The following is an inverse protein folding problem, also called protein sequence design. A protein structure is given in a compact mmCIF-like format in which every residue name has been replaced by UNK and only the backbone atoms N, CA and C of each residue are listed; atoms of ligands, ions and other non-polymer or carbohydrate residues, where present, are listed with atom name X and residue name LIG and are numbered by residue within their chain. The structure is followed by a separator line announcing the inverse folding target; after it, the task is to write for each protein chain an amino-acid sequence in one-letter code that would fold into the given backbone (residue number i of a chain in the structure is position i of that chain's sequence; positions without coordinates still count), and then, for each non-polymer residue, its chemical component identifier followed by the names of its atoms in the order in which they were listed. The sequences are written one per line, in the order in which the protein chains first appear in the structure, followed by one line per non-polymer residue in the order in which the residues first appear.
data_IF_680485364084
#
_entry.id   IF_680485364084
#
_cell.length_a   1.000
_cell.length_b   1.000
_cell.length_c   1.000
_cell.angle_alpha   90.00
_cell.angle_beta   90.00
_cell.angle_gamma   90.00
#
_symmetry.space_group_name_H-M   'P 1'
#
loop_
_entity.id
_entity.type
_entity.pdbx_description
1 polymer ?
#
# COMPACT_ATOMS: atom_id res chain seq x y z
N UNK A 1 24.48 2.15 -21.73
CA UNK A 1 24.11 2.84 -21.13
C UNK A 1 23.19 3.88 -20.60
N UNK A 2 22.63 3.04 -19.28
CA UNK A 2 21.00 2.81 -18.40
C UNK A 2 21.22 4.14 -18.36
N UNK A 3 19.56 5.09 -18.53
CA UNK A 3 19.70 6.31 -18.62
C UNK A 3 19.30 6.90 -16.88
N UNK A 4 20.05 7.80 -16.56
CA UNK A 4 19.76 8.34 -15.08
C UNK A 4 18.20 7.85 -14.64
N UNK A 5 17.29 7.76 -15.00
CA UNK A 5 15.67 7.62 -15.13
C UNK A 5 15.88 6.11 -14.87
N UNK A 6 16.32 5.58 -15.62
CA UNK A 6 15.90 3.86 -15.86
C UNK A 6 17.01 3.48 -14.29
N UNK A 7 17.97 4.23 -13.95
CA UNK A 7 18.20 3.59 -12.91
C UNK A 7 17.75 3.51 -11.54
N UNK A 8 16.62 4.78 -11.77
CA UNK A 8 15.74 5.20 -10.60
C UNK A 8 14.81 4.46 -10.21
N UNK A 9 14.78 4.11 -11.03
CA UNK A 9 12.90 2.81 -11.11
C UNK A 9 13.35 1.07 -10.82
N UNK A 10 14.27 0.36 -10.29
CA UNK A 10 14.98 -0.68 -10.14
C UNK A 10 14.49 -1.85 -10.40
N UNK A 11 13.07 -1.62 -10.89
CA UNK A 11 12.09 -2.43 -11.64
C UNK A 11 11.30 -1.84 -12.08
N UNK A 12 10.46 -2.46 -12.92
CA UNK A 12 9.42 -1.21 -13.64
C UNK A 12 8.24 -0.66 -12.86
N UNK A 13 7.76 -1.92 -11.69
CA UNK A 13 6.74 -1.50 -10.62
C UNK A 13 6.80 -0.92 -9.83
N UNK A 14 8.85 -0.33 -9.49
CA UNK A 14 8.83 0.28 -8.05
C UNK A 14 9.81 1.48 -8.46
N UNK A 15 9.47 2.34 -7.66
CA UNK A 15 9.43 3.89 -7.00
C UNK A 15 10.05 3.82 -5.81
N UNK A 16 11.65 4.31 -5.99
CA UNK A 16 12.02 5.23 -4.91
C UNK A 16 11.87 6.53 -5.09
N UNK A 17 12.02 7.28 -3.59
CA UNK A 17 11.51 8.75 -3.93
C UNK A 17 11.87 9.31 -2.65
N UNK A 18 13.34 9.70 -2.31
CA UNK A 18 13.83 10.04 -0.66
C UNK A 18 13.78 8.48 0.38
N UNK A 19 12.86 9.21 1.24
CA UNK A 19 12.44 7.78 2.58
C UNK A 19 11.52 6.72 1.90
N UNK A 20 10.82 7.33 0.84
CA UNK A 20 9.33 6.41 0.39
C UNK A 20 10.12 5.32 -0.66
N UNK A 21 8.97 4.35 -0.54
CA UNK A 21 9.05 3.67 -2.00
C UNK A 21 7.58 3.42 -2.15
N UNK A 22 7.33 3.47 -3.62
CA UNK A 22 5.74 2.72 -3.99
C UNK A 22 5.92 1.40 -4.53
N UNK A 23 5.57 0.42 -4.74
CA UNK A 23 5.42 -1.10 -5.23
C UNK A 23 4.20 -1.18 -6.06
N UNK A 24 4.12 -0.61 -7.07
CA UNK A 24 2.34 -1.05 -8.80
C UNK A 24 2.44 -2.04 -8.39
N UNK A 25 1.71 -2.83 -7.29
CA UNK A 25 1.32 -4.21 -7.85
C UNK A 25 0.59 -4.86 -8.57
N UNK A 26 -1.00 -4.29 -8.52
CA UNK A 26 -1.45 -3.83 -9.92
C UNK A 26 -2.32 -2.94 -9.92
N UNK A 27 -2.99 -2.59 -11.05
CA UNK A 27 -3.60 -1.47 -11.58
C UNK A 27 -4.52 -0.78 -10.34
N UNK A 28 -4.27 -1.86 -9.30
CA UNK A 28 -5.76 -1.78 -8.17
C UNK A 28 -4.92 -1.95 -7.01
N UNK A 29 -3.53 -2.28 -7.02
CA UNK A 29 -2.58 -2.32 -5.22
C UNK A 29 -1.68 -1.46 -5.53
N UNK A 30 -1.43 -0.77 -4.21
CA UNK A 30 0.00 -0.09 -4.41
C UNK A 30 0.51 -0.42 -2.97
N UNK A 31 1.72 -1.13 -3.03
CA UNK A 31 2.75 -1.56 -1.50
C UNK A 31 3.18 0.54 -1.87
N UNK A 32 3.05 0.42 -0.46
CA UNK A 32 3.40 1.87 0.06
C UNK A 32 4.15 1.99 1.66
N UNK A 33 5.66 2.28 1.64
CA UNK A 33 6.54 2.51 2.27
C UNK A 33 7.38 3.14 2.61
N UNK A 34 7.81 3.77 4.03
CA UNK A 34 8.44 4.67 4.46
C UNK A 34 9.57 4.48 5.19
N UNK A 35 10.82 4.46 5.32
CA UNK A 35 11.93 4.30 6.40
C UNK A 35 12.66 5.28 6.47
N UNK A 36 13.09 5.81 7.98
CA UNK A 36 13.83 6.85 7.87
C UNK A 36 15.28 6.84 7.64
N UNK A 37 16.04 5.49 6.98
CA UNK A 37 17.12 5.46 6.10
C UNK A 37 16.96 5.32 4.91
N UNK A 38 15.56 5.27 4.25
CA UNK A 38 16.03 5.04 2.83
C UNK A 38 16.22 3.04 2.78
N UNK A 39 16.34 2.80 4.04
CA UNK A 39 16.42 1.09 3.50
C UNK A 39 14.97 0.81 3.49
N UNK A 40 14.91 -0.45 2.86
CA UNK A 40 13.31 -1.38 2.41
C UNK A 40 13.36 -2.43 2.53
N UNK A 41 12.41 -3.20 3.15
CA UNK A 41 12.16 -4.81 3.29
C UNK A 41 11.25 -5.24 1.96
N UNK A 42 12.73 -6.67 1.40
CA UNK A 42 11.79 -7.23 0.52
C UNK A 42 11.42 -8.36 0.22
N UNK A 43 12.04 -9.28 1.77
CA UNK A 43 11.82 -10.48 2.42
C UNK A 43 10.36 -10.16 2.62
N UNK A 44 9.64 -11.76 2.51
CA UNK A 44 8.71 -11.84 3.14
C UNK A 44 8.02 -11.43 4.43
N UNK A 45 7.05 -11.54 4.44
CA UNK A 45 6.01 -11.10 6.61
C UNK A 45 5.21 -11.94 6.61
N UNK A 46 4.87 -12.36 8.07
CA UNK A 46 4.23 -13.36 8.36
C UNK A 46 2.53 -12.66 8.15
N UNK A 47 2.27 -11.40 7.38
CA UNK A 47 1.25 -11.18 6.82
C UNK A 47 1.32 -11.01 4.99
N UNK A 48 2.37 -10.75 4.33
CA UNK A 48 2.69 -10.22 3.02
C UNK A 48 3.53 -11.42 2.45
N UNK A 49 3.03 -12.34 1.76
CA UNK A 49 4.34 -13.89 1.58
C UNK A 49 4.62 -13.00 -0.25
N UNK A 50 4.11 -12.78 -1.11
CA UNK A 50 3.93 -12.82 -2.22
C UNK A 50 3.99 -11.27 -3.16
N UNK A 51 5.25 -11.12 -3.05
CA UNK A 51 4.91 -9.02 -4.05
C UNK A 51 5.68 -9.49 -5.54
N UNK A 52 5.75 -10.54 -6.02
CA UNK A 52 6.10 -10.53 -7.29
C UNK A 52 5.10 -10.69 -8.47
N UNK A 53 4.69 -9.66 -8.96
CA UNK A 53 3.78 -9.47 -9.67
C UNK A 53 4.30 -9.51 -10.94
N UNK A 54 3.58 -8.68 -12.15
CA UNK A 54 3.57 -8.68 -13.68
C UNK A 54 3.71 -7.16 -13.75
N UNK A 55 4.55 -6.99 -14.88
CA UNK A 55 4.37 -6.07 -14.80
C UNK A 55 3.49 -5.15 -15.07
N UNK A 56 3.11 -3.76 -14.68
CA UNK A 56 1.94 -2.39 -14.72
C UNK A 56 2.40 -1.44 -15.66
N UNK A 57 1.08 -1.08 -16.32
CA UNK A 57 1.64 0.18 -16.91
C UNK A 57 1.46 1.13 -15.95
N UNK A 58 1.42 1.99 -15.49
CA UNK A 58 1.41 2.83 -15.27
C UNK A 58 1.88 4.48 -15.61
N UNK A 59 1.55 5.67 -15.44
CA UNK A 59 2.34 7.43 -15.29
C UNK A 59 2.70 7.66 -14.19
N UNK A 60 4.21 7.85 -14.41
CA UNK A 60 4.50 8.86 -12.68
C UNK A 60 4.96 10.65 -13.62
N UNK A 61 4.34 11.35 -12.48
CA UNK A 61 4.95 13.02 -12.12
C UNK A 61 5.82 13.29 -11.37
N UNK A 62 6.78 13.69 -11.93
CA UNK A 62 8.05 13.55 -10.51
C UNK A 62 8.07 15.40 -11.01
N UNK A 63 8.20 16.20 -10.01
CA UNK A 63 8.84 17.40 -9.84
C UNK A 63 10.14 17.34 -8.61
N UNK A 64 10.69 18.51 -8.15
CA UNK A 64 11.82 18.55 -7.26
C UNK A 64 11.41 17.58 -5.97
N UNK A 65 10.13 18.26 -5.15
CA UNK A 65 10.02 17.15 -4.15
C UNK A 65 8.67 16.93 -3.97
N UNK A 66 8.44 16.75 -4.92
CA UNK A 66 6.81 15.75 -5.31
C UNK A 66 6.79 14.44 -6.49
N UNK A 67 5.96 13.32 -6.01
CA UNK A 67 5.42 12.22 -7.04
C UNK A 67 4.41 12.16 -6.76
N UNK A 68 3.65 12.30 -8.28
CA UNK A 68 2.55 11.76 -8.79
C UNK A 68 2.36 10.05 -9.20
N UNK A 69 1.88 9.31 -8.63
CA UNK A 69 1.83 7.66 -9.76
C UNK A 69 0.36 7.42 -9.68
N UNK A 70 0.29 7.28 -11.03
CA UNK A 70 -1.37 7.21 -12.17
C UNK A 70 -1.41 5.88 -12.53
N UNK A 71 -1.78 5.00 -12.33
CA UNK A 71 -2.63 3.45 -12.41
C UNK A 71 -4.18 3.79 -13.27
N UNK A 72 -4.90 2.54 -13.92
CA UNK A 72 -5.81 3.07 -14.59
C UNK A 72 -7.35 3.25 -13.45
N UNK A 73 -6.49 3.02 -11.82
CA UNK A 73 -7.60 2.99 -10.80
C UNK A 73 -6.62 3.94 -9.76
N UNK A 74 -5.92 4.06 -9.84
CA UNK A 74 -5.49 5.08 -8.47
C UNK A 74 -4.61 6.22 -8.51
N UNK A 75 -4.86 7.42 -8.71
CA UNK A 75 -4.06 8.81 -8.52
C UNK A 75 -3.29 8.87 -7.04
N UNK A 76 -2.00 8.54 -6.84
CA UNK A 76 -1.26 8.98 -5.53
C UNK A 76 -0.72 10.20 -5.52
N UNK A 77 -0.58 10.65 -4.41
CA UNK A 77 -0.05 11.95 -4.97
C UNK A 77 0.81 11.56 -3.61
N UNK A 78 2.11 12.30 -3.55
CA UNK A 78 3.46 12.03 -2.44
C UNK A 78 4.15 13.37 -2.10
N UNK A 79 4.10 14.49 -1.42
CA UNK A 79 4.94 15.58 -1.28
C UNK A 79 6.37 15.97 -0.46
N UNK A 80 6.22 14.65 -0.28
CA UNK A 80 8.32 14.25 0.43
C UNK A 80 7.55 14.47 1.59
N UNK A 81 8.88 14.49 2.24
CA UNK A 81 8.70 14.03 4.05
C UNK A 81 8.31 13.21 4.51
N UNK A 82 8.41 12.60 5.98
CA UNK A 82 7.07 11.93 6.96
C UNK A 82 5.76 11.91 6.30
N UNK A 83 5.21 10.77 5.69
CA UNK A 83 3.70 10.50 5.66
C UNK A 83 3.32 11.17 6.84
N UNK A 84 2.09 11.93 6.24
CA UNK A 84 0.70 12.93 6.96
C UNK A 84 -0.51 12.68 6.11
N UNK A 85 -1.55 13.53 6.50
CA UNK A 85 -2.75 13.30 5.50
C UNK A 85 -2.57 14.54 4.77
N UNK A 86 -1.09 15.15 4.87
CA UNK A 86 -0.78 16.86 3.92
C UNK A 86 0.03 16.05 3.05
N UNK A 87 1.20 15.29 2.96
CA UNK A 87 2.14 14.23 2.41
C UNK A 87 1.84 13.37 1.58
N UNK A 88 1.04 12.70 1.97
CA UNK A 88 0.28 11.56 1.39
C UNK A 88 -1.53 11.18 1.19
N UNK A 89 -1.87 10.99 0.27
CA UNK A 89 -3.07 11.26 -0.45
C UNK A 89 -3.14 10.10 -1.46
N UNK A 90 -4.61 9.82 -1.63
CA UNK A 90 -4.72 8.71 -3.55
C UNK A 90 -6.47 9.29 -3.88
N UNK A 91 -6.62 9.57 -4.72
CA UNK A 91 -7.86 9.66 -5.49
C UNK A 91 -7.83 8.27 -6.12
N UNK A 92 -9.23 7.42 -5.62
CA UNK A 92 -9.61 6.52 -6.21
C UNK A 92 -10.72 6.59 -7.90
N UNK A 93 -10.57 6.03 -8.39
CA UNK A 93 -10.97 6.58 -9.87
C UNK A 93 -12.24 5.69 -10.09
N UNK A 94 -13.07 5.82 -8.74
CA UNK A 94 -14.47 4.73 -9.16
C UNK A 94 -15.49 6.27 -8.75
N UNK A 95 -16.19 6.21 -9.63
CA UNK A 95 -17.57 7.32 -9.55
C UNK A 95 -18.33 6.53 -8.70
N UNK A 96 -18.26 5.98 -7.54
CA UNK A 96 -19.74 5.48 -6.33
C UNK A 96 -20.29 6.07 -5.69
N UNK A 97 -19.54 7.72 -5.38
CA UNK A 97 -20.27 8.17 -4.20
C UNK A 97 -20.30 9.69 -4.35
N UNK A 98 -21.03 10.70 -4.32
CA UNK A 98 -20.94 12.10 -4.16
C UNK A 98 -19.73 12.56 -3.14
N UNK A 99 -19.21 11.95 -2.32
CA UNK A 99 -18.43 12.19 -1.49
C UNK A 99 -17.03 11.76 -2.11
N UNK A 100 -16.36 12.73 -1.75
CA UNK A 100 -15.24 12.18 -2.25
C UNK A 100 -14.38 10.64 -2.02
N UNK A 101 -13.44 10.35 -3.74
CA UNK A 101 -13.18 8.82 -3.56
C UNK A 101 -11.64 8.81 -2.75
N UNK A 102 -11.58 10.25 -1.82
CA UNK A 102 -9.95 10.26 -1.57
C UNK A 102 -9.56 9.94 -0.19
N UNK A 103 -8.75 8.83 -0.48
CA UNK A 103 -7.95 8.43 0.95
C UNK A 103 -6.95 9.45 0.79
N UNK A 104 -6.61 9.62 2.18
CA UNK A 104 -5.55 10.15 3.04
C UNK A 104 -5.01 9.29 4.14
N UNK A 105 -3.66 9.76 4.12
CA UNK A 105 -2.98 8.82 5.43
C UNK A 105 -3.42 8.95 6.61
N UNK A 106 -3.14 7.96 6.95
CA UNK A 106 -3.76 7.86 8.81
C UNK A 106 -5.55 7.89 8.68
N UNK A 107 -5.66 8.42 7.94
CA UNK A 107 -7.53 8.50 7.78
C UNK A 107 -8.20 6.72 7.76
N UNK A 108 -9.48 6.76 8.77
CA UNK A 108 -9.97 5.58 8.45
C UNK A 108 -11.19 5.68 7.51
N UNK A 109 -11.08 4.55 6.80
CA UNK A 109 -12.13 4.53 5.68
C UNK A 109 -13.27 3.88 6.43
N UNK A 110 -14.67 4.66 6.33
CA UNK A 110 -15.72 4.59 6.77
C UNK A 110 -16.59 3.36 5.36
N UNK A 111 -17.83 2.40 5.83
CA UNK A 111 -17.70 1.31 5.00
C UNK A 111 -16.90 0.04 4.55
N UNK A 112 -15.32 -0.40 5.39
CA UNK A 112 -15.21 -1.40 5.31
C UNK A 112 -16.36 -2.77 5.75
N UNK A 113 -15.85 -3.19 5.10
CA UNK A 113 -16.53 -4.78 5.11
C UNK A 113 -16.18 -6.04 5.84
N UNK A 114 -15.14 -5.70 6.95
CA UNK A 114 -14.09 -6.23 7.70
C UNK A 114 -13.96 -7.69 7.00
N UNK A 115 -12.40 -7.86 7.71
CA UNK A 115 -12.05 -9.58 7.33
C UNK A 115 -12.41 -10.31 8.30
N UNK A 116 -11.52 -11.38 8.60
CA UNK A 116 -11.42 -12.45 9.78
C UNK A 116 -10.83 -11.93 10.93
N UNK A 117 -11.43 -13.03 12.22
CA UNK A 117 -10.70 -13.13 13.23
C UNK A 117 -9.43 -13.80 13.04
N UNK A 118 -8.48 -13.43 13.77
CA UNK A 118 -7.18 -14.17 13.90
C UNK A 118 -7.69 -15.82 14.50
N UNK A 119 -8.31 -16.05 15.99
CA UNK A 119 -8.63 -17.03 16.44
C UNK A 119 -9.92 -17.03 17.48
N UNK A 120 -10.43 -18.16 17.18
CA UNK A 120 -12.41 -18.11 17.70
C UNK A 120 -11.81 -18.95 19.06
N UNK A 121 -11.01 -19.23 19.29
CA UNK A 121 -10.56 -19.95 20.69
C UNK A 121 -10.89 -19.06 21.89
N UNK A 122 -11.86 -19.57 23.04
CA UNK A 122 -12.78 -19.20 23.91
C UNK A 122 -13.08 -17.64 23.47
N UNK A 123 -13.90 -17.93 22.74
CA UNK A 123 -15.04 -16.35 22.07
C UNK A 123 -16.31 -17.31 22.63
N UNK A 124 -17.02 -16.80 23.36
CA UNK A 124 -18.33 -17.39 23.59
C UNK A 124 -19.22 -16.24 22.51
N UNK A 125 -20.16 -16.00 22.00
CA UNK A 125 -20.83 -15.56 21.31
C UNK A 125 -20.23 -14.26 19.84
N UNK A 126 -20.38 -13.04 19.81
CA UNK A 126 -20.42 -12.24 18.65
C UNK A 126 -18.81 -11.87 19.42
N UNK A 127 -18.21 -11.28 18.13
CA UNK A 127 -16.80 -11.03 18.38
C UNK A 127 -16.40 -10.00 17.24
N UNK A 128 -15.91 -8.56 17.91
CA UNK A 128 -15.77 -7.52 16.51
C UNK A 128 -14.76 -8.21 15.71
N UNK A 129 -15.13 -7.84 14.28
CA UNK A 129 -14.10 -7.91 13.40
C UNK A 129 -12.70 -7.34 12.56
N UNK A 130 -11.99 -7.38 12.49
CA UNK A 130 -10.78 -6.43 12.21
C UNK A 130 -11.13 -5.94 10.82
N UNK A 131 -10.43 -5.11 10.48
CA UNK A 131 -10.67 -4.30 9.34
C UNK A 131 -9.82 -5.06 7.93
N UNK A 132 -10.76 -4.95 6.68
CA UNK A 132 -10.30 -6.27 5.87
C UNK A 132 -9.88 -5.45 4.90
N UNK A 133 -9.68 -6.12 3.41
CA UNK A 133 -9.52 -5.28 2.28
C UNK A 133 -10.54 -4.87 1.25
N UNK A 134 -11.42 -5.02 2.09
CA UNK A 134 -12.90 -4.50 0.85
C UNK A 134 -13.90 -3.36 1.56
N UNK A 135 -13.95 -2.34 0.94
CA UNK A 135 -14.99 -1.47 1.68
C UNK A 135 -16.24 -0.98 0.92
N UNK A 136 -17.49 -0.69 1.15
CA UNK A 136 -18.21 0.35 0.15
C UNK A 136 -17.49 1.40 -0.53
N UNK A 137 -16.87 1.85 0.28
CA UNK A 137 -16.50 3.15 -0.12
C UNK A 137 -15.36 3.01 -1.70
N UNK A 138 -14.93 2.18 -1.91
CA UNK A 138 -14.21 1.48 -3.17
C UNK A 138 -12.77 1.41 -2.82
N UNK A 139 -11.96 1.68 -1.76
CA UNK A 139 -10.98 1.14 -1.39
C UNK A 139 -10.81 0.75 0.29
N UNK A 140 -9.56 0.07 0.66
CA UNK A 140 -9.55 -0.22 1.88
C UNK A 140 -7.78 -0.64 2.09
N UNK A 141 -7.32 0.11 3.24
CA UNK A 141 -5.86 0.05 3.98
C UNK A 141 -5.60 -1.42 4.49
N UNK A 142 -4.51 -2.20 4.11
CA UNK A 142 -3.69 -2.83 5.16
C UNK A 142 -2.60 -2.16 5.49
N UNK A 143 -2.18 -2.34 6.58
CA UNK A 143 -1.25 -2.03 7.32
C UNK A 143 -0.26 -3.13 7.83
N UNK A 144 0.90 -3.60 7.03
CA UNK A 144 1.76 -4.90 7.63
C UNK A 144 2.44 -4.56 8.42
N UNK A 145 2.04 -4.84 9.74
CA UNK A 145 2.72 -5.09 10.98
C UNK A 145 3.50 -6.60 11.71
N UNK A 146 3.50 -7.56 10.37
CA UNK A 146 3.82 -8.58 10.52
C UNK A 146 5.61 -8.80 10.51
N UNK A 147 5.89 -9.70 11.34
CA UNK A 147 7.43 -9.88 11.25
C UNK A 147 7.81 -10.42 10.21
N UNK A 148 9.64 -10.07 9.57
CA UNK A 148 10.25 -10.28 8.60
C UNK A 148 10.44 -12.36 8.82
N UNK A 149 10.14 -12.88 7.80
CA UNK A 149 10.59 -14.13 7.82
C UNK A 149 11.82 -14.59 6.62
N UNK A 150 12.69 -15.47 7.56
CA UNK A 150 13.55 -16.01 6.52
C UNK A 150 13.30 -17.21 5.65
N UNK A 151 14.51 -17.40 4.37
CA UNK A 151 13.68 -18.41 3.35
C UNK A 151 13.29 -19.13 3.52
N UNK A 152 13.55 -19.43 5.13
CA UNK A 152 12.72 -21.04 5.43
C UNK A 152 11.92 -20.64 6.52
N UNK A 153 11.13 -19.72 6.67
CA UNK A 153 9.91 -19.25 6.99
C UNK A 153 9.86 -18.84 8.66
N UNK A 154 11.00 -19.28 8.71
CA UNK A 154 11.21 -18.52 10.58
C UNK A 154 11.14 -16.91 10.58
N UNK A 155 11.05 -16.86 12.32
CA UNK A 155 10.98 -15.64 12.28
C UNK A 155 12.44 -14.65 12.31
N UNK A 156 12.58 -14.05 11.28
CA UNK A 156 13.78 -13.13 11.43
C UNK A 156 14.04 -11.40 11.93
N UNK A 157 12.80 -10.84 12.51
CA UNK A 157 12.89 -9.80 13.18
C UNK A 157 11.67 -9.11 12.52
N UNK A 158 11.58 -7.38 13.04
CA UNK A 158 11.12 -6.43 12.69
C UNK A 158 11.46 -5.62 11.34
N UNK A 159 10.95 -5.49 10.44
CA UNK A 159 10.65 -4.81 9.07
C UNK A 159 11.93 -3.43 9.65
N UNK A 160 12.88 -3.20 8.58
CA UNK A 160 13.41 -2.12 8.30
C UNK A 160 12.50 -0.97 8.71
N UNK A 161 11.83 -0.84 7.38
CA UNK A 161 10.50 0.16 7.06
C UNK A 161 9.70 0.28 8.19
N UNK A 162 9.65 1.66 8.62
CA UNK A 162 8.56 1.95 9.52
C UNK A 162 7.27 1.92 9.55
N UNK A 163 6.90 2.00 8.09
CA UNK A 163 5.41 2.08 7.54
C UNK A 163 5.43 1.10 6.40
N UNK A 164 4.93 0.43 6.36
CA UNK A 164 4.34 -0.37 5.15
C UNK A 164 3.20 -0.52 4.91
N UNK A 165 2.15 -0.37 3.80
CA UNK A 165 0.88 -0.35 4.06
C UNK A 165 0.50 -0.56 2.45
N UNK A 166 -0.40 -1.48 2.34
CA UNK A 166 -1.29 -1.79 1.15
C UNK A 166 -2.63 -1.09 0.51
N UNK A 167 -2.85 -0.33 -0.31
CA UNK A 167 -3.97 0.35 -0.96
C UNK A 167 -4.32 -0.20 -1.66
N UNK A 168 -5.44 -1.06 -1.56
CA UNK A 168 -6.70 -1.53 -2.49
C UNK A 168 -7.40 -0.76 -2.71
N UNK A 169 -7.27 -0.52 -4.39
CA UNK A 169 -8.30 0.15 -4.95
C UNK A 169 -8.96 -0.46 -6.23
N UNK A 170 -10.11 -1.66 -5.54
CA UNK A 170 -10.35 -2.53 -6.04
C UNK A 170 -12.09 -2.32 -6.48
N UNK A 171 -12.50 -1.09 -5.82
CA UNK A 171 -13.95 -0.37 -5.96
C UNK A 171 -15.22 -0.90 -5.58
N UNK A 172 -15.66 -1.62 -6.13
CA UNK A 172 -17.12 -2.89 -5.56
C UNK A 172 -16.64 -4.03 -5.99
N UNK A 173 -15.76 -4.15 -7.06
CA UNK A 173 -15.47 -5.55 -7.59
C UNK A 173 -14.94 -6.90 -6.14
N UNK A 174 -16.13 -6.85 -5.81
CA UNK A 174 -15.64 -8.32 -4.50
C UNK A 174 -15.76 -9.11 -5.43
N UNK A 175 -15.52 -9.87 -6.16
CA UNK A 175 -15.26 -11.23 -6.70
C UNK A 175 -13.74 -11.53 -7.04
#
# INVERSE_FOLDING_TARGET
MVSELESKYMNNNIIKFDKARFTVLTDYLICIEYSETGEFEDRMTQMVQNREFSEVNFDIIEKEETIEIITSTVHLYYNGGEFTNASLFADVKFNFSVYSNRWYFGEKSDGNLKGTTRTLDMIDGECPLEDGIMSKSGFAVLADKGKVLTEVGDIAGNSVSTIDLYLFAYGRDYR
#
